data_IF_021971611884
#
_entry.id   IF_021971611884
#
_cell.length_a   1.000
_cell.length_b   1.000
_cell.length_c   1.000
_cell.angle_alpha   90.00
_cell.angle_beta   90.00
_cell.angle_gamma   90.00
#
_symmetry.space_group_name_H-M   'P 1'
#
loop_
_entity.id
_entity.type
_entity.pdbx_description
1 polymer ?
#
# COMPACT_ATOMS: atom_id res chain seq x y z
N UNK A 1 8.62 -8.51 -1.00
CA UNK A 1 7.32 -8.27 -1.85
C UNK A 1 6.68 -6.97 -0.67
N UNK A 2 5.64 -5.95 -0.53
CA UNK A 2 4.85 -5.36 -0.07
C UNK A 2 3.33 -5.58 -0.98
N UNK A 3 2.30 -5.64 -0.11
CA UNK A 3 0.95 -5.66 -0.53
C UNK A 3 0.31 -4.45 0.46
N UNK A 4 -0.35 -3.62 -0.57
CA UNK A 4 -1.12 -2.17 0.22
C UNK A 4 -2.20 -2.24 -0.34
N UNK A 5 -3.31 -1.59 0.50
CA UNK A 5 -4.54 -1.89 0.47
C UNK A 5 -4.83 -0.03 0.94
N UNK A 6 -5.47 0.24 0.01
CA UNK A 6 -6.00 2.14 0.35
C UNK A 6 -7.53 1.97 1.01
N UNK A 7 -7.09 3.02 2.01
CA UNK A 7 -8.28 2.93 2.68
C UNK A 7 -9.14 4.03 2.07
N UNK A 8 -10.33 3.80 1.92
CA UNK A 8 -11.35 5.15 1.65
C UNK A 8 -11.67 5.57 0.74
N UNK A 9 -11.32 4.18 -0.27
CA UNK A 9 -12.03 4.42 -1.89
C UNK A 9 -13.75 4.21 -1.56
N UNK A 10 -14.05 3.57 -0.96
CA UNK A 10 -15.92 3.53 -0.60
C UNK A 10 -16.46 4.61 -0.66
N UNK A 11 -15.97 5.59 0.40
CA UNK A 11 -15.72 6.24 1.05
C UNK A 11 -16.43 7.94 0.15
N UNK A 12 -15.53 7.79 -1.06
CA UNK A 12 -14.83 8.66 -2.15
C UNK A 12 -16.15 8.58 -3.07
N UNK A 13 -16.01 7.48 -3.34
CA UNK A 13 -17.16 6.91 -4.62
C UNK A 13 -18.65 7.24 -4.15
N UNK A 14 -18.71 7.19 -2.49
CA UNK A 14 -19.84 7.40 -2.33
C UNK A 14 -20.42 8.72 -1.84
N UNK A 15 -19.56 9.99 -1.87
CA UNK A 15 -19.36 11.10 -1.98
C UNK A 15 -19.35 11.89 -3.26
N UNK A 16 -18.47 10.80 -3.78
CA UNK A 16 -17.74 12.05 -5.33
C UNK A 16 -18.10 11.40 -6.20
N UNK A 17 -18.57 9.75 -6.53
CA UNK A 17 -18.84 9.01 -7.53
C UNK A 17 -17.37 8.48 -8.25
N UNK A 18 -17.57 7.39 -8.46
CA UNK A 18 -17.13 6.73 -9.10
C UNK A 18 -16.05 6.98 -9.97
N UNK A 19 -16.03 8.03 -11.02
CA UNK A 19 -14.92 9.09 -11.62
C UNK A 19 -13.89 9.43 -10.53
N UNK A 20 -14.35 10.05 -9.25
CA UNK A 20 -13.09 10.59 -8.55
C UNK A 20 -12.33 9.23 -7.56
N UNK A 21 -13.51 8.41 -7.45
CA UNK A 21 -12.40 6.66 -7.08
C UNK A 21 -11.41 6.71 -7.80
N UNK A 22 -11.80 6.35 -9.24
CA UNK A 22 -11.01 6.15 -10.16
C UNK A 22 -9.71 6.93 -10.38
N UNK A 23 -9.69 8.09 -10.38
CA UNK A 23 -9.02 9.06 -9.93
C UNK A 23 -8.18 9.34 -8.74
N UNK A 24 -8.47 8.98 -7.60
CA UNK A 24 -7.66 8.39 -6.26
C UNK A 24 -6.56 7.36 -6.53
N UNK A 25 -7.36 6.00 -7.37
CA UNK A 25 -6.61 5.03 -7.51
C UNK A 25 -5.37 5.49 -8.74
N UNK A 26 -5.69 5.64 -9.51
CA UNK A 26 -4.61 6.60 -10.51
C UNK A 26 -3.34 7.52 -9.55
N UNK A 27 -3.44 8.15 -8.95
CA UNK A 27 -3.06 9.03 -8.03
C UNK A 27 -2.08 8.34 -7.12
N UNK A 28 -2.79 7.69 -6.42
CA UNK A 28 -2.12 6.55 -5.32
C UNK A 28 -1.17 5.71 -6.08
N UNK A 29 -1.56 4.94 -7.27
CA UNK A 29 -0.44 4.39 -7.77
C UNK A 29 0.83 5.44 -8.52
N UNK A 30 0.09 5.99 -9.13
CA UNK A 30 1.83 7.44 -9.16
C UNK A 30 2.50 7.49 -7.96
N UNK A 31 1.89 8.02 -7.02
CA UNK A 31 2.48 8.46 -5.57
C UNK A 31 3.03 7.01 -5.08
N UNK A 32 2.73 5.97 -5.30
CA UNK A 32 3.70 5.30 -4.73
C UNK A 32 4.99 4.53 -6.03
N UNK A 33 4.63 4.93 -6.99
CA UNK A 33 5.94 4.94 -8.22
C UNK A 33 6.96 6.13 -8.00
N UNK A 34 6.43 7.19 -7.37
CA UNK A 34 7.38 8.40 -7.40
C UNK A 34 8.35 7.88 -5.97
N UNK A 35 7.88 7.63 -4.76
CA UNK A 35 8.03 7.00 -3.47
C UNK A 35 8.94 5.99 -3.80
N UNK A 36 9.02 5.46 -4.65
CA UNK A 36 9.63 4.19 -4.33
C UNK A 36 10.94 3.98 -5.28
N UNK A 37 12.25 3.68 -5.50
CA UNK A 37 13.29 3.92 -6.15
C UNK A 37 13.18 3.29 -7.52
N UNK A 38 14.04 3.93 -8.46
CA UNK A 38 13.44 2.92 -9.54
C UNK A 38 13.73 1.70 -10.55
N UNK A 39 14.50 0.97 -9.35
CA UNK A 39 14.09 -0.42 -9.52
C UNK A 39 13.10 -1.35 -9.07
N UNK A 40 12.40 -0.70 -8.19
CA UNK A 40 10.73 -0.88 -7.61
C UNK A 40 9.83 -0.70 -8.71
N UNK A 41 9.31 -1.53 -8.56
CA UNK A 41 7.48 -2.02 -9.05
C UNK A 41 6.00 -2.21 -8.17
N UNK A 42 5.46 -0.94 -9.04
CA UNK A 42 3.74 -1.07 -8.17
C UNK A 42 3.25 -1.86 -9.42
N UNK A 43 1.81 -2.95 -8.89
CA UNK A 43 1.10 -2.99 -9.50
C UNK A 43 0.19 -3.62 -8.92
N UNK A 44 -1.17 -2.80 -9.61
CA UNK A 44 -2.56 -2.87 -9.36
C UNK A 44 -2.52 -4.75 -9.52
N UNK A 45 -3.56 -4.92 -8.07
CA UNK A 45 -3.58 -6.25 -8.05
C UNK A 45 -5.40 -6.11 -8.40
N UNK A 46 -6.03 -5.35 -7.86
CA UNK A 46 -7.47 -5.29 -8.15
C UNK A 46 -8.00 -4.88 -7.07
N UNK A 47 -9.29 -3.52 -7.17
CA UNK A 47 -10.14 -2.80 -6.25
C UNK A 47 -8.90 -1.52 -5.46
N UNK A 48 -8.39 -1.84 -4.60
CA UNK A 48 -7.78 -0.64 -4.04
C UNK A 48 -6.71 -1.86 -3.50
N UNK A 49 -6.33 -2.26 -4.21
CA UNK A 49 -5.02 -3.13 -3.56
C UNK A 49 -3.75 -3.36 -4.61
N UNK A 50 -2.46 -3.15 -4.08
CA UNK A 50 -1.49 -2.81 -4.71
C UNK A 50 -0.32 -4.11 -4.35
N UNK A 51 0.60 -4.36 -5.13
CA UNK A 51 1.79 -4.85 -5.25
C UNK A 51 3.03 -4.46 -5.37
N UNK A 52 3.62 -4.04 -4.60
CA UNK A 52 5.25 -3.57 -4.77
C UNK A 52 5.96 -4.52 -4.34
N UNK A 53 7.12 -4.62 -5.78
CA UNK A 53 8.14 -5.42 -6.06
C UNK A 53 9.04 -4.36 -5.87
N UNK A 54 10.00 -5.24 -4.61
CA UNK A 54 11.11 -4.11 -4.12
C UNK A 54 12.35 -5.02 -4.00
N UNK A 55 13.84 -4.37 -4.05
CA UNK A 55 14.40 -5.03 -4.24
C UNK A 55 15.05 -4.27 -2.95
N UNK A 56 15.70 -5.19 -1.96
CA UNK A 56 16.17 -5.04 -0.78
C UNK A 56 17.26 -5.36 -0.58
N UNK A 57 18.12 -4.13 -0.53
CA UNK A 57 19.39 -3.93 -0.46
C UNK A 57 20.13 -3.71 1.06
N UNK A 58 19.26 -3.55 2.07
CA UNK A 58 19.71 -3.14 3.40
C UNK A 58 19.20 -4.40 4.14
N UNK A 59 19.59 -5.01 4.80
CA UNK A 59 19.10 -5.82 6.02
C UNK A 59 18.61 -5.16 7.04
N UNK A 60 17.47 -5.56 7.69
CA UNK A 60 16.75 -4.97 8.84
C UNK A 60 16.42 -3.61 8.73
N UNK A 61 16.06 -3.01 7.55
CA UNK A 61 15.59 -2.00 7.43
C UNK A 61 14.55 -1.66 6.16
N UNK A 62 14.13 -2.50 5.60
CA UNK A 62 13.13 -2.62 4.17
C UNK A 62 11.64 -2.25 5.02
N UNK A 63 11.45 -2.82 6.17
CA UNK A 63 9.69 -2.50 6.54
C UNK A 63 9.43 -0.89 7.12
N UNK A 64 11.03 -0.24 7.61
CA UNK A 64 10.66 0.87 8.11
C UNK A 64 10.84 1.72 6.74
N UNK A 65 11.80 1.42 5.56
CA UNK A 65 11.88 2.66 4.82
C UNK A 65 10.32 2.10 3.88
N UNK A 66 10.34 1.18 3.75
CA UNK A 66 8.72 0.55 2.56
C UNK A 66 7.66 1.42 3.35
N UNK A 67 7.69 1.68 4.76
CA UNK A 67 6.69 2.19 5.47
C UNK A 67 6.64 3.86 5.77
N UNK A 68 7.86 4.97 5.37
CA UNK A 68 7.89 5.78 5.60
C UNK A 68 7.20 6.29 3.79
N UNK A 69 7.54 5.73 3.43
CA UNK A 69 7.41 5.87 1.32
C UNK A 69 5.98 5.43 1.31
N UNK A 70 5.41 4.34 1.58
CA UNK A 70 3.74 4.46 1.70
C UNK A 70 3.14 5.69 2.21
N UNK A 71 3.33 5.93 3.54
CA UNK A 71 2.97 7.13 4.43
C UNK A 71 2.99 8.62 3.55
N UNK A 72 4.37 8.43 2.32
CA UNK A 72 4.69 9.84 1.68
C UNK A 72 3.54 9.85 0.72
N UNK A 73 3.46 8.63 0.00
CA UNK A 73 2.71 8.42 -1.26
C UNK A 73 0.60 8.69 -0.65
N UNK A 74 0.47 8.39 0.60
CA UNK A 74 -0.79 8.68 1.03
C UNK A 74 -0.87 10.39 1.37
N UNK A 75 0.50 10.81 2.19
CA UNK A 75 0.04 11.81 2.08
C UNK A 75 -0.13 13.35 0.92
N UNK A 76 0.89 12.32 0.13
CA UNK A 76 0.96 13.08 -1.19
C UNK A 76 -1.00 13.28 -1.67
N UNK A 77 -1.89 12.17 -1.98
CA UNK A 77 -2.93 11.90 -2.24
C UNK A 77 -3.85 13.04 -1.59
N UNK A 78 -3.60 12.78 -0.16
CA UNK A 78 -4.53 13.47 0.43
C UNK A 78 -4.21 15.07 0.21
N UNK A 79 -3.09 15.61 0.22
CA UNK A 79 -2.99 16.88 -0.76
C UNK A 79 -3.47 17.43 -1.82
N UNK A 80 -3.72 15.94 -2.72
CA UNK A 80 -4.50 16.06 -3.77
C UNK A 80 -6.11 16.69 -3.87
N UNK A 81 -6.56 16.36 -3.02
CA UNK A 81 -8.06 16.07 -2.73
C UNK A 81 -8.28 15.23 -2.17
N UNK A 82 -8.00 14.29 -1.86
CA UNK A 82 -8.13 12.88 -0.70
C UNK A 82 -8.01 13.11 0.60
N UNK A 83 -8.25 13.48 1.74
CA UNK A 83 -7.80 14.09 2.90
C UNK A 83 -8.33 12.72 3.53
N UNK A 84 -9.34 12.15 3.32
CA UNK A 84 -9.36 10.98 4.39
C UNK A 84 -9.31 9.69 3.80
N UNK A 85 -8.45 9.40 3.00
CA UNK A 85 -7.68 8.01 2.56
C UNK A 85 -6.49 7.44 3.39
N UNK A 86 -6.31 6.34 3.56
CA UNK A 86 -5.30 6.25 4.17
C UNK A 86 -4.66 4.56 3.51
N UNK A 87 -3.58 4.27 4.04
CA UNK A 87 -3.30 2.86 3.41
C UNK A 87 -2.62 2.02 4.77
N UNK A 88 -2.70 1.03 3.96
CA UNK A 88 -2.14 -0.66 5.14
C UNK A 88 -1.43 -1.30 4.42
N UNK A 89 -0.33 -1.60 5.00
CA UNK A 89 1.02 -1.71 4.18
C UNK A 89 1.12 -3.76 4.73
N UNK A 90 1.68 -4.56 4.41
CA UNK A 90 2.46 -5.84 4.95
C UNK A 90 3.79 -5.92 3.69
N UNK A 91 4.51 -6.88 4.03
CA UNK A 91 5.71 -7.33 3.76
C UNK A 91 6.13 -8.22 4.16
N UNK A 92 6.56 -9.02 3.12
CA UNK A 92 7.09 -10.35 2.63
C UNK A 92 8.37 -10.24 2.58
N UNK A 93 9.66 -11.15 2.95
CA UNK A 93 11.23 -10.73 2.64
C UNK A 93 11.37 -12.21 1.85
N UNK A 94 12.22 -11.90 0.75
CA UNK A 94 12.80 -13.64 0.13
C UNK A 94 14.35 -13.71 0.89
N UNK A 95 14.76 -14.67 1.52
CA UNK A 95 14.06 -15.49 1.08
C UNK A 95 13.52 -15.81 2.76
N UNK A 96 13.66 -15.00 3.86
CA UNK A 96 13.49 -14.87 5.14
C UNK A 96 12.02 -15.28 5.47
N UNK A 97 11.22 -14.92 5.06
CA UNK A 97 10.06 -14.71 5.75
C UNK A 97 9.43 -16.18 4.34
N UNK A 98 9.74 -16.12 3.55
CA UNK A 98 8.87 -17.33 2.29
C UNK A 98 10.34 -17.42 1.11
N UNK A 99 9.87 -18.35 0.29
CA UNK A 99 10.52 -18.73 -0.86
C UNK A 99 10.04 -18.79 -2.12
N UNK A 100 8.99 -19.14 -2.37
CA UNK A 100 8.32 -18.53 -3.21
C UNK A 100 6.88 -17.25 -3.49
N UNK A 101 6.91 -17.17 -4.62
CA UNK A 101 6.09 -16.03 -4.78
C UNK A 101 4.65 -16.21 -4.14
N UNK A 102 3.98 -17.05 -4.60
CA UNK A 102 2.71 -17.56 -3.63
C UNK A 102 2.50 -17.18 -2.33
N UNK A 103 3.99 -17.75 -1.54
CA UNK A 103 3.82 -17.94 -0.45
C UNK A 103 4.10 -16.77 -0.15
N UNK A 104 4.89 -15.35 -0.40
CA UNK A 104 5.17 -14.30 -0.31
C UNK A 104 4.23 -12.89 -0.23
N UNK A 105 3.16 -13.45 -1.73
CA UNK A 105 1.76 -12.87 -1.31
C UNK A 105 1.47 -12.86 -0.40
N UNK A 106 0.48 -14.40 0.24
CA UNK A 106 0.03 -14.49 0.93
C UNK A 106 0.40 -13.85 2.08
N UNK A 107 1.79 -14.06 2.93
CA UNK A 107 2.39 -13.50 4.14
C UNK A 107 2.09 -12.06 4.07
N UNK A 108 2.53 -11.67 2.88
CA UNK A 108 2.09 -10.38 2.72
C UNK A 108 0.85 -9.61 2.67
N UNK A 109 -0.23 -10.07 2.24
CA UNK A 109 -1.39 -10.40 2.46
C UNK A 109 -1.79 -10.42 3.58
N UNK A 110 -1.56 -11.64 4.74
CA UNK A 110 -2.02 -11.77 5.81
C UNK A 110 -1.21 -10.65 6.54
N UNK A 111 -0.29 -9.88 6.60
CA UNK A 111 0.57 -8.43 7.66
C UNK A 111 -0.73 -7.07 7.37
N UNK A 112 -0.40 -7.45 5.71
CA UNK A 112 -1.28 -6.20 5.73
C UNK A 112 -2.51 -5.66 6.54
N UNK A 113 -3.67 -7.60 6.26
CA UNK A 113 -4.92 -7.50 6.53
C UNK A 113 -4.79 -6.97 8.78
N UNK A 114 -3.66 -7.68 8.95
CA UNK A 114 -3.38 -7.10 10.54
C UNK A 114 -3.57 -5.95 10.67
N UNK A 115 -2.40 -5.30 9.71
CA UNK A 115 -2.56 -3.58 9.85
C UNK A 115 -3.58 -3.12 9.81
N UNK A 116 -4.73 -3.76 8.82
CA UNK A 116 -5.83 -2.85 8.28
C UNK A 116 -7.04 -3.02 9.76
N UNK A 117 -6.66 -4.14 10.57
CA UNK A 117 -7.76 -4.88 10.91
C UNK A 117 -7.52 -3.85 12.55
N UNK A 118 -5.80 -3.58 12.74
CA UNK A 118 -5.21 -2.82 14.05
C UNK A 118 -5.80 -1.17 13.67
N UNK A 119 -5.81 -0.60 12.71
CA UNK A 119 -6.19 0.52 11.89
C UNK A 119 -7.69 1.02 12.36
N UNK A 120 -8.87 -0.34 12.60
CA UNK A 120 -10.20 -0.08 12.85
C UNK A 120 -10.25 -0.28 13.90
N UNK A 121 -9.65 -0.51 14.40
CA UNK A 121 -9.97 -0.81 16.36
C UNK A 121 -10.02 0.30 17.04
N UNK A 122 -11.54 0.37 17.35
CA UNK A 122 -12.03 2.26 17.98
C UNK A 122 -11.12 2.31 19.24
N UNK A 123 -10.14 3.67 19.14
CA UNK A 123 -9.37 3.80 20.01
C UNK A 123 -10.48 4.08 21.56
N UNK A 124 -10.38 3.83 22.59
CA UNK A 124 -11.31 4.23 23.84
C UNK A 124 -10.52 5.85 24.47
#
# INVERSE_FOLDING_TARGET
MGIVDLDGLKGVNDREGHERGDELLRRFAMALQESLSGTDGVYRLGGDEYALLLSAHEEGRVEHTVTLRVERATQIVRALGFPLVGASLGLAVHPDDARSGPELVRLADTRMYARKQLARVPQA
#
